data_IF_487034223141
#
_entry.id   IF_487034223141
#
_cell.length_a   1.000
_cell.length_b   1.000
_cell.length_c   1.000
_cell.angle_alpha   90.00
_cell.angle_beta   90.00
_cell.angle_gamma   90.00
#
_symmetry.space_group_name_H-M   'P 1'
#
loop_
_entity.id
_entity.type
_entity.pdbx_description
1 polymer ?
#
# COMPACT_ATOMS: atom_id res chain seq x y z
N UNK A 1 -2.14 -0.02 21.08
CA UNK A 1 -1.44 0.95 20.99
C UNK A 1 -1.16 2.25 19.87
N UNK A 2 -1.16 1.47 18.77
CA UNK A 2 -0.88 2.26 17.48
C UNK A 2 -1.89 2.97 17.47
N UNK A 3 -3.59 2.66 17.62
CA UNK A 3 -4.66 3.08 16.64
C UNK A 3 -5.08 4.76 17.49
N UNK A 4 -4.33 4.31 18.90
CA UNK A 4 -4.67 5.84 19.87
C UNK A 4 -3.81 6.95 19.39
N UNK A 5 -2.51 6.37 19.18
CA UNK A 5 -1.61 7.65 18.43
C UNK A 5 -2.16 7.85 16.84
N UNK A 6 -2.51 7.51 16.02
CA UNK A 6 -2.83 7.84 14.62
C UNK A 6 -4.10 8.50 14.97
N UNK A 7 -5.13 8.47 16.48
CA UNK A 7 -6.28 9.09 16.31
C UNK A 7 -5.95 10.22 17.20
N UNK A 8 -4.58 10.55 18.19
CA UNK A 8 -4.48 11.87 18.50
C UNK A 8 -3.76 12.61 17.16
N UNK A 9 -2.85 11.79 16.56
CA UNK A 9 -2.53 12.61 15.21
C UNK A 9 -3.29 13.24 14.52
N UNK A 10 -4.68 12.77 14.28
CA UNK A 10 -5.55 12.49 13.50
C UNK A 10 -6.53 13.93 13.81
N UNK A 11 -6.95 14.08 15.24
CA UNK A 11 -7.12 14.77 15.89
C UNK A 11 -6.33 16.29 16.18
N UNK A 12 -4.79 16.43 16.45
CA UNK A 12 -4.24 17.13 16.23
C UNK A 12 -4.04 18.33 14.90
N UNK A 13 -4.13 17.33 13.73
CA UNK A 13 -4.11 18.02 12.41
C UNK A 13 -5.76 18.38 12.26
N UNK A 14 -6.65 18.12 12.39
CA UNK A 14 -8.03 18.74 12.53
C UNK A 14 -8.07 20.08 12.98
N UNK A 15 -7.88 19.99 14.32
CA UNK A 15 -8.34 21.17 15.22
C UNK A 15 -7.15 22.28 14.76
N UNK A 16 -5.89 21.90 13.79
CA UNK A 16 -4.91 23.16 13.18
C UNK A 16 -5.28 23.15 11.92
N UNK A 17 -6.04 22.74 11.28
CA UNK A 17 -7.13 23.41 9.91
C UNK A 17 -8.47 23.84 9.77
N UNK A 18 -8.97 23.79 11.65
CA UNK A 18 -10.22 24.54 11.87
C UNK A 18 -9.53 25.95 12.39
N UNK A 19 -8.51 26.04 13.17
CA UNK A 19 -8.15 27.17 13.12
C UNK A 19 -7.72 28.09 11.69
N UNK A 20 -8.89 29.81 11.96
CA UNK A 20 -8.25 30.18 10.78
C UNK A 20 -7.14 31.25 11.67
N UNK A 21 -6.30 31.98 10.73
CA UNK A 21 -4.76 32.48 10.97
C UNK A 21 -5.87 33.82 11.83
N UNK A 22 -5.82 33.71 13.28
CA UNK A 22 -6.15 35.22 13.67
C UNK A 22 -5.81 36.43 12.97
N UNK A 23 -6.58 37.16 12.50
CA UNK A 23 -6.41 38.34 11.72
C UNK A 23 -5.43 39.06 12.82
N UNK A 24 -4.24 40.07 11.84
CA UNK A 24 -3.05 40.27 12.15
C UNK A 24 -4.02 41.92 12.77
N UNK A 25 -3.52 42.40 13.87
CA UNK A 25 -4.32 43.50 13.71
C UNK A 25 -3.80 45.04 13.08
N UNK A 26 -4.60 45.92 12.65
CA UNK A 26 -4.77 46.96 11.79
C UNK A 26 -3.35 47.98 11.47
N UNK A 27 -2.80 47.29 12.21
CA UNK A 27 -1.03 48.28 11.86
C UNK A 27 0.27 47.24 12.26
N UNK A 28 0.12 46.04 11.67
CA UNK A 28 0.61 44.90 11.70
C UNK A 28 1.25 44.05 10.24
N UNK A 29 2.21 44.79 9.68
CA UNK A 29 2.45 44.26 8.06
C UNK A 29 3.88 43.64 8.87
N UNK A 30 3.77 42.17 8.24
CA UNK A 30 5.39 41.33 8.03
C UNK A 30 6.15 41.64 7.25
N UNK A 31 7.32 41.67 7.36
CA UNK A 31 8.63 42.18 6.20
C UNK A 31 7.93 41.93 5.42
N UNK A 32 8.37 41.79 3.30
CA UNK A 32 8.34 41.08 2.59
C UNK A 32 9.09 40.37 2.41
N UNK A 33 10.43 40.41 2.73
CA UNK A 33 11.18 39.18 2.82
C UNK A 33 11.43 38.29 3.43
N UNK A 34 10.31 38.31 4.63
CA UNK A 34 9.66 37.07 5.39
C UNK A 34 8.78 36.42 4.77
N UNK A 35 7.65 37.31 4.21
CA UNK A 35 6.64 36.53 3.50
C UNK A 35 7.06 36.14 2.02
N UNK A 36 8.16 36.48 0.96
CA UNK A 36 8.39 36.06 0.39
C UNK A 36 8.92 34.16 0.34
N UNK A 37 9.64 34.68 1.36
CA UNK A 37 10.63 33.21 1.98
C UNK A 37 9.65 32.44 2.84
N UNK A 38 8.90 32.43 3.64
CA UNK A 38 8.10 32.03 4.24
C UNK A 38 6.91 31.39 3.03
N UNK A 39 6.43 32.10 2.15
CA UNK A 39 5.52 31.22 1.14
C UNK A 39 6.36 30.15 -0.03
N UNK A 40 7.14 30.50 -0.02
CA UNK A 40 8.49 29.41 -1.15
C UNK A 40 8.66 28.26 -0.10
N UNK A 41 8.89 28.44 1.30
CA UNK A 41 8.83 27.43 2.16
C UNK A 41 7.67 26.55 2.33
N UNK A 42 6.52 27.04 2.41
CA UNK A 42 5.10 26.42 2.42
C UNK A 42 5.07 25.48 1.08
N UNK A 43 5.34 26.40 0.06
CA UNK A 43 5.05 25.45 -1.09
C UNK A 43 6.31 24.32 -1.24
N UNK A 44 7.41 24.65 -1.22
CA UNK A 44 8.27 23.86 -1.12
C UNK A 44 8.20 22.42 -0.32
N UNK A 45 7.42 22.48 1.24
CA UNK A 45 6.60 21.37 1.70
C UNK A 45 5.86 20.56 1.41
N UNK A 46 4.94 21.84 0.66
CA UNK A 46 3.66 21.33 0.09
C UNK A 46 4.46 20.30 -0.95
N UNK A 47 5.22 20.73 -1.54
CA UNK A 47 5.63 19.59 -2.93
C UNK A 47 6.57 17.90 -2.24
N UNK A 48 7.54 18.64 -1.53
CA UNK A 48 7.47 17.62 -0.90
C UNK A 48 7.13 16.17 -0.48
N UNK A 49 5.96 16.92 0.83
CA UNK A 49 4.59 16.00 0.85
C UNK A 49 4.03 15.30 0.02
N UNK A 50 3.63 15.68 -0.78
CA UNK A 50 3.40 15.56 -2.36
C UNK A 50 3.93 14.03 -2.66
N UNK A 51 5.02 13.98 -2.82
CA UNK A 51 6.09 13.49 -3.48
C UNK A 51 6.28 12.47 -2.38
N UNK A 52 6.82 12.40 -1.58
CA UNK A 52 6.24 11.32 -0.30
C UNK A 52 5.03 10.36 -0.55
N UNK A 53 3.85 11.33 -0.06
CA UNK A 53 2.75 10.47 -0.37
C UNK A 53 2.64 9.31 -1.40
N UNK A 54 2.53 10.52 -2.88
CA UNK A 54 2.91 9.71 -4.12
C UNK A 54 4.03 8.18 -4.09
N UNK A 55 5.03 8.60 -3.69
CA UNK A 55 6.18 7.23 -3.41
C UNK A 55 5.10 6.04 -2.37
N UNK A 56 4.94 6.43 -1.36
CA UNK A 56 4.36 5.40 -0.27
C UNK A 56 3.16 4.25 -0.89
N UNK A 57 1.89 5.68 -1.86
CA UNK A 57 1.12 5.04 -2.10
C UNK A 57 1.45 4.28 -3.63
N UNK A 58 2.30 4.77 -4.49
CA UNK A 58 3.24 3.80 -5.49
C UNK A 58 3.24 2.39 -4.57
N UNK A 59 3.89 2.66 -3.65
CA UNK A 59 4.42 0.78 -3.50
C UNK A 59 3.46 0.18 -2.54
N UNK A 60 2.50 0.86 -1.86
CA UNK A 60 1.11 -0.14 -1.58
C UNK A 60 0.69 -0.55 -2.67
N UNK A 61 -0.22 0.22 -3.73
CA UNK A 61 -0.46 -0.09 -4.69
C UNK A 61 -0.05 -1.29 -5.78
N UNK A 62 1.33 -1.27 -5.43
CA UNK A 62 1.92 -2.67 -6.28
C UNK A 62 2.70 -3.62 -5.82
N UNK A 63 2.25 -3.76 -4.29
CA UNK A 63 2.30 -4.78 -3.08
C UNK A 63 0.89 -5.24 -3.17
N UNK A 64 0.08 -4.17 -3.75
CA UNK A 64 -1.55 -4.94 -3.77
C UNK A 64 -1.71 -5.97 -5.00
N UNK A 65 -0.90 -4.89 -6.46
CA UNK A 65 -1.29 -5.85 -7.48
C UNK A 65 -0.70 -6.62 -7.77
N UNK A 66 0.66 -6.36 -7.15
CA UNK A 66 1.39 -8.28 -7.00
C UNK A 66 0.88 -9.41 -6.20
N UNK A 67 0.48 -9.06 -5.12
CA UNK A 67 -0.40 -10.28 -4.12
C UNK A 67 -1.83 -10.62 -5.37
N UNK A 68 -2.58 -9.97 -5.72
CA UNK A 68 -3.25 -10.35 -6.93
C UNK A 68 -3.07 -10.90 -7.75
N UNK A 69 -1.95 -10.78 -8.81
CA UNK A 69 -1.40 -11.60 -9.23
C UNK A 69 -1.17 -13.01 -9.08
N UNK A 70 -0.36 -13.07 -7.98
CA UNK A 70 0.14 -14.59 -7.28
C UNK A 70 -1.18 -14.97 -6.89
N UNK A 71 -2.01 -14.85 -6.52
CA UNK A 71 -3.33 -15.11 -6.71
C UNK A 71 -3.91 -15.79 -7.29
N UNK A 72 -3.72 -15.31 -8.76
CA UNK A 72 -4.39 -15.86 -9.88
C UNK A 72 -3.53 -17.17 -10.34
N UNK A 73 -2.35 -16.48 -9.86
CA UNK A 73 -1.44 -17.56 -10.53
C UNK A 73 -1.45 -18.69 -9.73
N UNK A 74 -1.68 -18.60 -8.42
CA UNK A 74 -1.84 -20.05 -7.34
C UNK A 74 -3.46 -20.97 -7.40
N UNK A 75 -4.67 -19.87 -7.98
CA UNK A 75 -5.71 -20.51 -8.37
C UNK A 75 -5.52 -21.05 -9.51
N UNK A 76 -4.69 -20.42 -10.71
CA UNK A 76 -4.08 -21.81 -11.60
C UNK A 76 -3.20 -23.29 -11.81
N UNK A 77 -2.65 -23.00 -10.76
CA UNK A 77 -2.28 -24.35 -10.31
C UNK A 77 -3.19 -25.20 -9.39
N UNK A 78 -4.50 -25.00 -9.10
CA UNK A 78 -5.42 -25.77 -8.44
C UNK A 78 -5.91 -27.26 -9.33
N UNK A 79 -4.96 -28.57 -8.26
CA UNK A 79 -5.49 -29.40 -8.77
C UNK A 79 -3.92 -29.66 -9.56
N UNK A 80 -2.55 -29.60 -9.06
CA UNK A 80 -1.52 -30.20 -9.35
C UNK A 80 -1.31 -32.03 -8.84
N UNK A 81 -1.52 -31.94 -7.76
CA UNK A 81 -1.75 -33.17 -7.17
C UNK A 81 -2.29 -32.91 -5.60
N UNK A 82 -2.97 -34.28 -5.18
CA UNK A 82 -3.77 -34.10 -4.53
C UNK A 82 -3.13 -33.78 -2.92
N UNK A 83 -2.00 -34.39 -2.84
CA UNK A 83 -0.91 -34.24 -1.99
C UNK A 83 -0.61 -33.07 -1.90
N UNK A 84 -0.70 -32.01 -2.59
CA UNK A 84 0.03 -30.61 -2.48
C UNK A 84 -1.56 -29.60 -2.51
N UNK A 85 -2.78 -30.28 -2.48
CA UNK A 85 -3.36 -29.32 -2.44
C UNK A 85 -3.53 -28.22 -1.37
N UNK A 86 -3.63 -29.47 -0.11
CA UNK A 86 -3.94 -28.69 1.40
C UNK A 86 -2.69 -27.11 1.92
N UNK A 87 -1.44 -27.87 1.27
CA UNK A 87 -0.24 -26.63 1.00
C UNK A 87 -0.98 -25.62 0.39
N UNK A 88 -1.40 -25.66 -1.06
CA UNK A 88 -1.78 -24.99 -2.15
C UNK A 88 -3.09 -23.55 -1.08
N UNK A 89 -3.94 -24.32 -0.80
CA UNK A 89 -4.81 -23.92 -0.17
C UNK A 89 -5.00 -22.97 0.91
N UNK A 90 -4.17 -23.25 1.67
CA UNK A 90 -3.36 -22.52 3.18
C UNK A 90 -2.55 -21.19 2.03
N UNK A 91 -1.90 -21.69 1.42
CA UNK A 91 -1.17 -20.75 1.02
C UNK A 91 -2.12 -19.60 -0.14
N UNK A 92 -2.70 -19.60 -0.24
CA UNK A 92 -3.89 -18.92 -0.93
C UNK A 92 -4.45 -17.95 -0.26
N UNK A 93 -5.21 -18.78 0.66
CA UNK A 93 -5.75 -17.91 2.02
C UNK A 93 -4.79 -17.08 2.22
N UNK A 94 -3.50 -17.25 2.76
CA UNK A 94 -2.61 -16.53 3.32
C UNK A 94 -2.54 -15.50 2.76
N UNK A 95 -2.33 -15.61 1.38
CA UNK A 95 -2.11 -14.48 0.62
C UNK A 95 -3.16 -13.45 0.37
N UNK A 96 -4.43 -13.70 0.38
CA UNK A 96 -5.41 -13.70 0.21
C UNK A 96 -5.57 -12.92 1.38
N UNK A 97 -5.66 -13.15 2.71
CA UNK A 97 -5.74 -12.13 4.03
C UNK A 97 -4.74 -10.68 3.64
N UNK A 98 -3.32 -11.50 3.48
CA UNK A 98 -2.55 -10.52 3.24
C UNK A 98 -2.49 -9.56 2.40
N UNK A 99 -3.42 -9.45 0.78
CA UNK A 99 -4.03 -8.63 0.29
C UNK A 99 -5.17 -7.63 0.62
N UNK A 100 -5.85 -8.48 1.11
CA UNK A 100 -6.91 -7.60 2.53
C UNK A 100 -6.66 -6.70 2.67
N UNK A 101 -5.59 -7.14 4.22
CA UNK A 101 -4.91 -6.35 4.96
C UNK A 101 -4.10 -5.17 4.56
N UNK A 102 -3.40 -4.75 2.95
CA UNK A 102 -2.84 -4.07 1.97
C UNK A 102 -4.29 -3.02 1.69
N UNK A 103 -5.26 -3.57 1.15
CA UNK A 103 -6.23 -3.18 0.80
C UNK A 103 -7.01 -2.05 1.42
N UNK A 104 -7.21 -2.49 2.86
CA UNK A 104 -7.80 -1.92 4.29
C UNK A 104 -6.60 -0.60 4.49
N UNK A 105 -5.52 -0.94 4.57
CA UNK A 105 -4.29 0.30 4.79
C UNK A 105 -4.90 0.88 3.71
N UNK A 106 -4.75 0.65 2.17
CA UNK A 106 -4.86 1.58 0.96
C UNK A 106 -6.04 2.28 1.61
N UNK A 107 -7.53 1.83 1.53
CA UNK A 107 -8.57 2.49 1.78
C UNK A 107 -8.41 3.84 3.09
N UNK A 108 -7.74 3.33 4.34
CA UNK A 108 -7.59 4.14 4.94
C UNK A 108 -6.83 5.66 4.88
N UNK A 109 -5.53 5.51 3.25
CA UNK A 109 -5.29 6.21 2.79
C UNK A 109 -6.00 6.92 1.94
N UNK A 110 -7.42 6.52 1.88
CA UNK A 110 -7.93 7.38 0.81
C UNK A 110 -7.41 6.58 -0.62
N UNK A 111 -6.79 5.30 -1.13
CA UNK A 111 -6.15 5.18 -2.01
C UNK A 111 -6.94 3.69 -2.49
N UNK A 112 -7.42 3.10 -1.79
CA UNK A 112 -8.33 2.24 -2.22
C UNK A 112 -8.46 1.68 -3.76
N UNK A 113 -8.13 0.54 -4.66
CA UNK A 113 -8.94 1.15 -5.91
C UNK A 113 -10.44 0.88 -5.84
N UNK A 114 -11.40 1.34 -6.53
CA UNK A 114 -12.41 1.48 -7.09
C UNK A 114 -13.45 0.57 -6.82
N UNK A 115 -12.87 -0.94 -7.07
CA UNK A 115 -13.45 -2.08 -7.19
C UNK A 115 -12.54 -2.94 -6.12
N UNK A 116 -12.97 -3.81 -5.09
CA UNK A 116 -12.10 -5.07 -4.60
C UNK A 116 -11.46 -5.77 -5.93
N UNK A 117 -10.50 -6.81 -5.21
CA UNK A 117 -9.74 -7.28 -6.34
C UNK A 117 -10.83 -8.28 -7.39
N UNK A 118 -11.12 -8.30 -8.63
CA UNK A 118 -11.39 -8.64 -9.58
C UNK A 118 -10.88 -9.98 -10.18
N UNK A 119 -11.10 -11.22 -9.97
CA UNK A 119 -10.49 -12.64 -10.48
C UNK A 119 -10.04 -11.89 -11.75
N UNK A 120 -8.46 -12.09 -11.81
CA UNK A 120 -7.64 -11.90 -12.96
C UNK A 120 -7.94 -13.18 -13.65
N UNK A 121 -7.93 -12.81 -15.50
CA UNK A 121 -8.20 -13.54 -16.57
C UNK A 121 -7.50 -15.13 -16.18
N UNK A 122 -8.63 -16.02 -16.44
CA UNK A 122 -8.22 -17.35 -15.77
C UNK A 122 -7.04 -17.74 -16.50
N UNK A 123 -6.02 -17.89 -15.48
CA UNK A 123 -4.32 -18.20 -16.39
C UNK A 123 -4.74 -19.81 -16.55
N UNK A 124 -4.74 -20.50 -17.58
CA UNK A 124 -5.34 -22.12 -17.23
C UNK A 124 -3.34 -22.99 -17.76
N UNK A 125 -3.13 -23.73 -16.75
CA UNK A 125 -1.88 -24.85 -17.55
C UNK A 125 -2.41 -25.93 -18.33
N UNK A 126 -2.26 -26.36 -18.99
CA UNK A 126 -3.00 -26.83 -19.72
C UNK A 126 -2.60 -28.70 -19.98
N UNK A 127 -1.66 -28.49 -19.08
CA UNK A 127 -0.99 -30.37 -18.55
C UNK A 127 -0.26 -30.25 -17.04
N UNK A 128 -0.87 -31.55 -16.91
CA UNK A 128 0.41 -31.71 -15.39
C UNK A 128 2.02 -31.82 -15.43
N UNK A 129 2.14 -31.24 -16.74
CA UNK A 129 3.57 -30.45 -16.18
C UNK A 129 3.91 -29.76 -15.94
N UNK A 130 3.07 -28.44 -16.67
CA UNK A 130 2.87 -27.34 -16.78
C UNK A 130 2.49 -26.73 -15.34
N UNK A 131 1.39 -27.57 -14.87
CA UNK A 131 1.50 -27.02 -13.27
C UNK A 131 2.23 -27.41 -12.31
N UNK A 132 2.49 -28.95 -12.55
CA UNK A 132 4.33 -28.90 -11.63
C UNK A 132 5.32 -27.76 -12.05
N UNK A 133 5.85 -27.68 -12.99
CA UNK A 133 6.54 -26.46 -13.17
C UNK A 133 6.78 -25.01 -12.86
N UNK A 134 5.26 -25.16 -13.46
CA UNK A 134 4.66 -23.64 -13.05
C UNK A 134 4.53 -23.36 -11.28
N UNK A 135 4.24 -24.57 -11.04
CA UNK A 135 4.08 -24.66 -9.30
C UNK A 135 5.39 -24.20 -9.12
N UNK A 136 6.04 -24.63 -9.30
CA UNK A 136 7.98 -24.83 -8.72
C UNK A 136 8.13 -23.28 -8.93
N UNK A 137 7.99 -22.87 -10.19
CA UNK A 137 7.94 -21.03 -10.43
C UNK A 137 7.56 -20.23 -9.65
N UNK A 138 6.13 -20.62 -9.65
CA UNK A 138 5.48 -19.42 -9.06
C UNK A 138 5.97 -19.58 -7.59
N UNK A 139 6.20 -20.35 -6.76
CA UNK A 139 6.76 -20.45 -5.08
C UNK A 139 7.54 -19.85 -5.32
N UNK A 140 8.65 -19.99 -6.46
CA UNK A 140 9.93 -19.32 -6.49
C UNK A 140 10.19 -17.68 -6.45
N UNK A 141 9.18 -17.27 -6.91
CA UNK A 141 8.99 -15.79 -7.35
C UNK A 141 8.21 -15.64 -6.54
N UNK A 142 7.23 -15.76 -5.67
CA UNK A 142 6.34 -15.28 -4.74
C UNK A 142 7.46 -15.55 -3.73
N UNK A 143 8.41 -16.05 -3.07
CA UNK A 143 8.83 -16.17 -2.14
C UNK A 143 10.00 -14.73 -2.37
N UNK A 144 10.49 -14.65 -3.34
CA UNK A 144 11.20 -13.43 -3.49
C UNK A 144 10.56 -12.10 -3.40
N UNK A 145 8.93 -12.01 -4.03
CA UNK A 145 8.24 -10.94 -3.77
C UNK A 145 7.97 -10.99 -2.56
N UNK A 146 7.97 -11.78 -1.95
CA UNK A 146 7.35 -11.79 -0.41
C UNK A 146 8.41 -11.13 0.52
N UNK A 147 9.93 -11.54 -0.14
CA UNK A 147 11.01 -10.81 0.50
C UNK A 147 11.28 -9.56 0.13
N UNK A 148 10.88 -8.79 -0.69
CA UNK A 148 10.92 -7.18 -0.96
C UNK A 148 9.47 -6.63 -0.56
N UNK A 149 8.68 -7.44 -0.09
CA UNK A 149 7.66 -6.97 0.36
C UNK A 149 7.44 -6.96 2.25
N UNK A 150 8.83 -7.42 2.31
CA UNK A 150 9.05 -7.53 4.12
C UNK A 150 9.87 -6.36 3.70
N UNK A 151 10.86 -6.12 3.34
CA UNK A 151 11.94 -5.11 3.56
C UNK A 151 10.93 -3.63 3.16
N UNK A 152 9.88 -3.47 1.78
CA UNK A 152 9.17 -2.19 2.09
C UNK A 152 7.86 -2.11 3.13
N UNK A 153 7.44 -3.06 4.19
CA UNK A 153 6.59 -2.86 4.79
C UNK A 153 7.39 -2.77 6.11
N UNK A 154 9.00 -3.03 6.16
CA UNK A 154 9.90 -2.68 7.72
C UNK A 154 10.17 -1.12 7.33
N UNK A 155 10.65 -0.78 6.18
CA UNK A 155 10.99 0.60 5.66
C UNK A 155 9.84 1.25 6.17
N UNK A 156 8.78 1.24 5.96
CA UNK A 156 7.40 1.73 6.31
C UNK A 156 7.44 2.10 7.47
N UNK A 157 7.60 1.31 8.63
CA UNK A 157 7.40 0.94 9.88
C UNK A 157 9.17 1.43 10.45
N UNK A 158 9.56 1.95 9.76
CA UNK A 158 11.23 2.45 10.59
C UNK A 158 9.83 3.84 11.35
N UNK A 159 10.63 4.85 12.05
CA UNK A 159 9.72 5.58 12.98
C UNK A 159 10.66 7.36 11.89
#
# INVERSE_FOLDING_TARGET
MKLMALQLLLWHSALWTMQEAAPLGPASSLPQSFLLKGLEQVRKIQADSLELQERLTGCLSQLHSGLFLYQGLLQALAGISPELAPTLDTLQLDVTDFATNIWLQMEDLGMAPASPPTPGTTLTFTSAFQRRAGGVLVAAKLQRFLELAYRVLRYLAEP
#
